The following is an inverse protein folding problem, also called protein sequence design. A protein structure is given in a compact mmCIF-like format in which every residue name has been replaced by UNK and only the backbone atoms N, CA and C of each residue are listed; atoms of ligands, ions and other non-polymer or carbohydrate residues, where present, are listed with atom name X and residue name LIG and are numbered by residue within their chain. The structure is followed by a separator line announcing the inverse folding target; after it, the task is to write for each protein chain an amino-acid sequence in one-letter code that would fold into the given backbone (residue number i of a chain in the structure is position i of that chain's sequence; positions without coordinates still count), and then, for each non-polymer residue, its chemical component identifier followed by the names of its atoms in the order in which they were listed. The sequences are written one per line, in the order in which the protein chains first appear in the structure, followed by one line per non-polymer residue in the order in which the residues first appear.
data_IF_198911593200
#
_entry.id   IF_198911593200
#
_cell.length_a   1.000
_cell.length_b   1.000
_cell.length_c   1.000
_cell.angle_alpha   90.00
_cell.angle_beta   90.00
_cell.angle_gamma   90.00
#
_symmetry.space_group_name_H-M   'P 1'
#
loop_
_entity.id
_entity.type
_entity.pdbx_description
1 polymer ?
#
# COMPACT_ATOMS: atom_id res chain seq x y z
N UNK A 1 25.42 15.17 13.86
CA UNK A 1 25.23 14.66 13.13
C UNK A 1 24.05 14.40 11.98
N UNK A 2 24.31 13.50 10.58
CA UNK A 2 23.47 13.93 9.42
C UNK A 2 23.43 12.38 9.01
N UNK A 3 22.48 11.85 9.21
CA UNK A 3 22.07 11.01 8.70
C UNK A 3 20.90 11.01 6.97
N UNK A 4 21.43 10.13 6.19
CA UNK A 4 20.91 9.61 4.75
C UNK A 4 19.71 9.11 5.33
N UNK A 5 18.67 9.12 4.48
CA UNK A 5 17.08 8.33 4.54
C UNK A 5 17.07 7.88 3.26
N UNK A 6 16.37 6.60 2.81
CA UNK A 6 15.51 6.67 1.52
C UNK A 6 14.35 6.94 1.61
N UNK A 7 13.90 7.36 2.63
CA UNK A 7 12.59 7.90 2.88
C UNK A 7 12.11 9.61 2.38
N UNK A 8 10.90 9.68 2.63
CA UNK A 8 10.58 10.90 2.13
C UNK A 8 9.37 11.20 2.64
N UNK A 9 8.69 10.09 3.36
CA UNK A 9 7.21 10.57 4.24
C UNK A 9 7.74 10.35 5.73
N UNK A 10 7.11 11.59 6.30
CA UNK A 10 6.87 12.15 7.63
C UNK A 10 6.96 10.83 8.77
N UNK A 11 6.06 10.01 8.17
CA UNK A 11 5.90 8.36 9.47
C UNK A 11 6.98 7.63 9.47
N UNK A 12 7.59 7.16 7.78
CA UNK A 12 9.47 6.84 7.97
C UNK A 12 10.22 7.27 8.01
N UNK A 13 10.54 8.50 8.51
CA UNK A 13 11.14 9.78 8.87
C UNK A 13 11.74 9.24 10.17
N UNK A 14 10.52 9.88 10.97
CA UNK A 14 10.21 9.50 12.05
C UNK A 14 10.63 8.00 13.29
N UNK A 15 10.12 7.23 12.62
CA UNK A 15 10.59 5.91 12.57
C UNK A 15 12.22 6.02 12.54
N UNK A 16 12.65 5.91 11.78
CA UNK A 16 14.05 6.11 11.61
C UNK A 16 14.60 6.63 12.07
N UNK A 17 13.87 8.26 12.47
CA UNK A 17 14.74 8.51 13.65
C UNK A 17 14.79 8.05 15.31
N UNK A 18 13.97 7.15 15.30
CA UNK A 18 13.70 6.84 16.77
C UNK A 18 14.73 5.53 16.44
N UNK A 19 14.74 4.91 15.70
CA UNK A 19 15.60 3.66 15.61
C UNK A 19 17.35 4.28 15.85
N UNK A 20 17.80 5.26 15.17
CA UNK A 20 19.04 5.93 15.26
C UNK A 20 19.27 6.23 16.61
N UNK A 21 18.15 7.18 17.20
CA UNK A 21 18.24 6.85 18.91
C UNK A 21 18.50 6.17 19.83
N UNK A 22 17.66 5.06 19.54
CA UNK A 22 18.12 4.19 20.37
C UNK A 22 19.31 3.23 20.14
N UNK A 23 19.40 3.11 18.84
CA UNK A 23 20.84 2.53 18.58
C UNK A 23 22.09 3.39 19.37
N UNK A 24 21.68 4.32 18.88
CA UNK A 24 22.97 5.76 19.70
C UNK A 24 23.36 5.51 21.25
N UNK A 25 22.01 5.29 21.77
CA UNK A 25 21.70 5.11 23.44
C UNK A 25 22.33 3.67 23.69
N UNK A 26 22.35 3.11 22.92
CA UNK A 26 22.90 1.33 22.84
C UNK A 26 24.31 1.68 22.60
N UNK A 27 25.02 2.92 22.11
CA UNK A 27 26.55 2.38 21.91
C UNK A 27 27.00 2.50 20.68
N UNK A 28 26.37 2.21 19.58
CA UNK A 28 26.49 1.86 18.17
C UNK A 28 27.45 3.67 17.56
N UNK A 29 28.06 3.12 16.68
CA UNK A 29 29.00 4.02 15.84
C UNK A 29 28.33 4.22 14.63
N UNK A 30 28.32 5.85 15.00
CA UNK A 30 26.94 6.46 13.82
C UNK A 30 27.42 6.02 12.26
N UNK A 31 28.87 5.65 11.68
CA UNK A 31 28.92 4.97 10.60
C UNK A 31 28.30 3.35 10.41
N UNK A 32 28.28 2.70 10.98
CA UNK A 32 27.05 1.73 11.78
C UNK A 32 25.82 2.32 11.51
N UNK A 33 25.02 2.91 12.08
CA UNK A 33 24.27 3.26 11.71
C UNK A 33 23.43 3.90 10.67
N UNK A 34 24.53 4.81 10.01
CA UNK A 34 23.99 5.16 8.87
C UNK A 34 24.19 3.88 7.44
N UNK A 35 24.78 3.25 7.05
CA UNK A 35 24.82 2.25 6.70
C UNK A 35 23.95 1.28 6.83
N UNK A 36 23.47 0.69 8.37
CA UNK A 36 21.97 0.02 8.19
C UNK A 36 20.95 0.96 7.89
N UNK A 37 20.96 2.32 8.09
CA UNK A 37 19.56 3.21 7.60
C UNK A 37 19.58 3.17 6.13
N UNK A 38 20.66 3.38 5.52
CA UNK A 38 20.90 3.33 3.54
C UNK A 38 20.41 2.19 3.30
N UNK A 39 20.37 0.91 4.03
CA UNK A 39 19.93 -0.39 3.18
C UNK A 39 17.93 -0.50 3.74
N UNK A 40 17.46 0.58 4.38
CA UNK A 40 15.84 0.11 4.61
C UNK A 40 15.13 0.24 3.09
N UNK A 41 14.28 -0.59 3.28
CA UNK A 41 13.45 -0.58 2.07
C UNK A 41 12.12 -0.27 2.41
N UNK A 42 11.37 0.46 1.32
CA UNK A 42 10.15 1.19 1.53
C UNK A 42 9.15 -0.37 2.11
N UNK A 43 8.40 -0.66 3.18
CA UNK A 43 7.50 -1.51 3.54
C UNK A 43 6.24 -1.40 1.98
N UNK A 44 5.91 -2.29 1.56
CA UNK A 44 4.61 -2.67 0.57
C UNK A 44 3.53 -1.85 1.30
N UNK A 45 2.43 -1.32 0.51
CA UNK A 45 1.38 -1.02 0.96
C UNK A 45 1.28 0.12 2.40
N UNK A 46 2.86 1.24 2.12
CA UNK A 46 2.97 2.26 3.56
C UNK A 46 3.80 3.30 2.18
N UNK A 47 2.61 4.08 2.12
CA UNK A 47 3.22 5.33 1.35
C UNK A 47 3.98 4.75 0.24
N UNK A 48 3.82 3.68 -0.76
CA UNK A 48 4.73 3.14 -1.54
C UNK A 48 3.92 4.00 -3.21
N UNK A 49 5.06 4.57 -3.82
CA UNK A 49 4.47 5.07 -5.17
C UNK A 49 5.15 4.57 -6.22
N UNK A 50 4.44 4.48 -7.39
CA UNK A 50 4.66 3.84 -7.91
C UNK A 50 3.60 4.25 -9.37
N UNK A 51 4.16 3.96 -10.68
CA UNK A 51 3.20 3.88 -11.54
C UNK A 51 2.52 3.54 -12.17
N UNK A 52 1.06 3.84 -12.28
CA UNK A 52 -0.23 3.21 -13.02
C UNK A 52 -0.47 3.26 -14.24
N UNK A 53 -1.74 2.59 -14.57
CA UNK A 53 -1.98 3.00 -16.14
C UNK A 53 -2.44 4.13 -16.80
N UNK A 54 -2.04 4.52 -18.14
CA UNK A 54 -3.08 5.91 -18.55
C UNK A 54 -2.29 6.64 -17.81
N UNK A 55 -0.73 6.45 -17.45
CA UNK A 55 0.04 8.23 -16.72
C UNK A 55 -0.78 8.27 -15.44
N UNK A 56 -1.23 7.63 -14.70
CA UNK A 56 -1.39 7.71 -13.31
C UNK A 56 -0.27 7.59 -12.76
N UNK A 57 -0.10 8.37 -11.49
CA UNK A 57 0.67 7.78 -9.83
C UNK A 57 -0.17 7.53 -9.28
N UNK A 58 0.27 5.94 -8.63
CA UNK A 58 -0.48 5.38 -7.59
C UNK A 58 0.61 5.43 -6.25
N UNK A 59 -0.34 6.29 -4.85
CA UNK A 59 0.37 5.94 -3.56
C UNK A 59 -0.09 5.05 -2.77
N UNK A 60 0.33 3.72 -2.79
CA UNK A 60 -0.23 2.76 -1.52
C UNK A 60 0.01 2.68 -0.50
N UNK A 61 -1.10 3.66 0.27
CA UNK A 61 -1.15 3.18 1.70
C UNK A 61 -2.65 2.43 2.07
N UNK A 62 -2.47 1.60 2.06
CA UNK A 62 -3.60 0.22 1.87
C UNK A 62 -3.21 -0.32 3.41
N UNK A 63 -2.27 -0.43 4.49
CA UNK A 63 -2.36 -1.40 5.27
C UNK A 63 -3.18 -0.94 6.54
N UNK A 64 -3.18 0.52 7.14
CA UNK A 64 -4.30 0.75 8.11
C UNK A 64 -4.88 2.06 7.31
N UNK A 65 -6.06 2.09 8.22
CA UNK A 65 -7.11 3.18 7.92
C UNK A 65 -7.67 3.90 9.39
N UNK A 66 -7.09 4.75 9.70
CA UNK A 66 -6.94 5.34 10.81
C UNK A 66 -7.60 6.67 10.60
N UNK A 67 -8.12 7.82 11.31
CA UNK A 67 -7.96 9.04 10.78
C UNK A 67 -6.78 10.21 11.15
N UNK A 68 -5.90 9.58 11.73
CA UNK A 68 -4.91 10.39 11.88
C UNK A 68 -3.59 10.42 10.93
N UNK A 69 -3.46 9.17 10.57
CA UNK A 69 -2.94 8.46 9.13
C UNK A 69 -3.41 8.97 7.79
N UNK A 70 -4.38 8.91 7.96
CA UNK A 70 -4.97 9.88 6.74
C UNK A 70 -4.93 11.16 6.59
N UNK A 71 -4.71 12.24 7.34
CA UNK A 71 -3.86 13.25 7.01
C UNK A 71 -3.13 13.20 6.45
N UNK A 72 -2.10 12.71 7.11
CA UNK A 72 -0.60 12.37 6.89
C UNK A 72 -0.63 12.05 5.19
N UNK A 73 -1.49 11.13 4.53
CA UNK A 73 -1.37 10.45 3.71
C UNK A 73 -1.57 11.69 2.70
N UNK A 74 -2.61 12.43 3.02
CA UNK A 74 -3.38 13.64 2.01
C UNK A 74 -2.39 14.52 2.23
N UNK A 75 -1.93 15.16 2.78
CA UNK A 75 -0.84 16.27 2.88
C UNK A 75 0.50 15.72 1.80
N UNK A 76 0.90 14.11 1.91
CA UNK A 76 1.75 13.54 1.05
C UNK A 76 1.66 13.30 -0.50
N UNK A 77 -0.22 12.97 -0.87
CA UNK A 77 -1.09 13.28 -1.98
C UNK A 77 -0.52 14.50 -2.41
N UNK A 78 -0.75 15.40 -1.83
CA UNK A 78 -0.64 17.20 -1.84
C UNK A 78 0.83 17.30 -2.87
N UNK A 79 1.50 16.82 -1.89
CA UNK A 79 2.90 17.19 -2.38
C UNK A 79 3.54 16.91 -3.62
N UNK A 80 3.35 15.59 -3.41
CA UNK A 80 3.56 14.56 -4.74
C UNK A 80 2.60 15.20 -6.35
N UNK A 81 1.37 14.82 -6.15
CA UNK A 81 0.75 14.96 -7.40
C UNK A 81 1.10 17.12 -7.55
N UNK A 82 1.08 17.97 -7.04
CA UNK A 82 1.28 19.23 -7.43
C UNK A 82 -0.28 19.88 -7.61
N UNK A 83 -0.29 20.06 -8.98
CA UNK A 83 -1.40 20.89 -9.74
C UNK A 83 -2.02 19.55 -10.35
N UNK A 84 -1.71 18.86 -10.50
CA UNK A 84 -2.45 17.31 -11.07
C UNK A 84 -3.35 17.25 -10.30
N UNK A 85 -4.54 16.43 -11.15
CA UNK A 85 -5.96 15.60 -10.47
C UNK A 85 -5.47 15.26 -9.06
N UNK A 86 -5.86 15.09 -8.21
CA UNK A 86 -5.93 13.72 -6.87
C UNK A 86 -7.31 13.19 -6.90
N UNK A 87 -6.92 11.83 -6.76
CA UNK A 87 -8.01 10.96 -6.40
C UNK A 87 -8.01 10.04 -5.47
N UNK A 88 -8.62 10.43 -4.54
CA UNK A 88 -8.33 9.13 -3.22
C UNK A 88 -9.65 8.24 -3.73
N UNK A 89 -9.13 6.74 -3.19
CA UNK A 89 -9.61 5.70 -2.99
C UNK A 89 -9.43 5.09 -1.51
N UNK A 90 -10.52 5.73 -0.85
CA UNK A 90 -10.80 5.44 0.82
C UNK A 90 -11.73 3.86 0.98
N UNK A 91 -11.37 3.45 2.23
CA UNK A 91 -12.14 2.39 2.39
C UNK A 91 -12.66 2.70 4.11
N UNK A 92 -13.64 2.19 4.71
CA UNK A 92 -13.64 2.66 6.23
C UNK A 92 -12.43 2.19 7.54
N UNK A 93 -12.92 3.96 8.00
CA UNK A 93 -12.56 3.80 8.87
C UNK A 93 -12.49 3.37 10.25
N UNK A 94 -11.83 2.08 10.64
CA UNK A 94 -12.77 1.11 11.93
C UNK A 94 -11.90 1.77 13.33
N UNK A 95 -11.23 2.43 14.31
CA UNK A 95 -10.44 2.91 15.51
C UNK A 95 -10.59 3.99 15.82
N UNK A 96 -12.36 4.17 15.41
CA UNK A 96 -12.50 5.84 15.72
C UNK A 96 -13.75 5.43 17.19
N UNK A 97 -13.59 6.56 18.01
CA UNK A 97 -14.21 6.57 19.64
C UNK A 97 -15.13 7.64 18.70
N UNK A 98 -15.27 8.14 17.82
CA UNK A 98 -16.43 8.90 17.56
C UNK A 98 -18.09 8.27 16.91
N UNK A 99 -18.76 9.54 16.77
CA UNK A 99 -19.70 8.53 15.81
C UNK A 99 -19.43 8.86 14.48
N UNK A 100 -19.75 7.83 13.31
CA UNK A 100 -19.38 7.77 11.92
C UNK A 100 -19.81 9.31 11.35
N UNK A 101 -20.85 9.46 11.66
CA UNK A 101 -21.35 11.44 11.04
C UNK A 101 -20.63 12.01 11.09
N UNK A 102 -20.09 12.14 12.42
CA UNK A 102 -18.99 13.08 12.99
C UNK A 102 -17.71 13.11 12.50
N UNK A 103 -17.14 11.71 12.34
CA UNK A 103 -16.07 11.41 11.61
C UNK A 103 -15.72 11.27 9.83
N UNK A 104 -17.35 11.10 9.61
CA UNK A 104 -17.21 11.34 8.23
C UNK A 104 -17.00 13.03 7.49
N UNK A 105 -17.83 13.31 8.06
CA UNK A 105 -18.26 15.24 8.16
C UNK A 105 -16.54 15.25 8.08
N UNK A 106 -15.38 15.40 8.94
CA UNK A 106 -14.12 15.47 9.48
C UNK A 106 -13.59 15.05 7.94
N UNK A 107 -13.72 13.93 7.83
CA UNK A 107 -13.07 13.46 6.46
C UNK A 107 -13.36 14.38 5.39
N UNK A 108 -14.48 14.31 4.90
CA UNK A 108 -14.93 15.69 3.92
C UNK A 108 -14.11 16.75 3.96
N UNK A 109 -14.01 17.25 5.23
CA UNK A 109 -13.84 18.50 5.25
C UNK A 109 -11.90 18.41 5.13
N UNK A 110 -11.52 17.44 5.43
CA UNK A 110 -10.03 17.19 5.19
C UNK A 110 -9.66 17.29 3.88
N UNK A 111 -10.89 16.71 2.78
CA UNK A 111 -10.32 16.24 1.12
C UNK A 111 -10.94 17.51 0.26
N UNK A 112 -12.00 18.74 1.54
CA UNK A 112 -12.26 20.05 0.27
C UNK A 112 -11.19 20.39 0.77
N UNK A 113 -10.32 20.71 1.81
CA UNK A 113 -8.58 21.70 2.44
C UNK A 113 -7.69 21.35 1.39
N UNK A 114 -7.89 20.34 1.12
CA UNK A 114 -6.63 19.63 0.57
C UNK A 114 -6.81 19.61 -1.13
N UNK A 115 -8.25 20.15 -1.34
CA UNK A 115 -8.50 20.45 -2.64
C UNK A 115 -8.61 18.94 -3.91
N UNK A 116 -8.80 17.95 -3.03
CA UNK A 116 -9.02 16.12 -3.45
C UNK A 116 -10.26 16.96 -4.85
N UNK A 117 -10.14 16.38 -5.82
CA UNK A 117 -10.41 16.20 -6.82
C UNK A 117 -11.66 15.03 -7.12
N UNK A 118 -11.42 13.79 -6.58
CA UNK A 118 -12.64 12.56 -6.73
C UNK A 118 -12.27 11.97 -5.28
N UNK A 119 -13.41 11.33 -4.65
CA UNK A 119 -13.37 10.51 -3.47
C UNK A 119 -14.07 8.88 -4.46
N UNK A 120 -13.58 7.90 -4.11
CA UNK A 120 -14.36 6.65 -4.10
C UNK A 120 -14.36 6.10 -2.78
N UNK A 121 -15.27 5.88 -2.22
CA UNK A 121 -15.73 5.25 -0.74
C UNK A 121 -15.94 3.72 -1.08
N UNK A 122 -15.57 3.37 -0.21
CA UNK A 122 -15.26 1.26 -0.45
C UNK A 122 -15.59 0.84 0.85
N UNK A 123 -16.77 0.27 1.37
CA UNK A 123 -17.06 -0.45 2.74
C UNK A 123 -18.43 0.29 2.94
N UNK A 124 -19.37 -0.51 3.80
CA UNK A 124 -20.77 -0.59 3.82
C UNK A 124 -20.87 1.04 4.99
N UNK A 125 -20.22 1.68 6.07
CA UNK A 125 -19.87 2.32 6.87
C UNK A 125 -19.95 3.88 6.07
N UNK A 126 -18.68 3.94 5.13
CA UNK A 126 -18.53 5.21 4.49
C UNK A 126 -19.76 5.28 3.42
N UNK A 127 -20.32 4.14 2.82
CA UNK A 127 -21.41 4.09 1.85
C UNK A 127 -22.60 4.53 2.53
N UNK A 128 -23.10 4.19 3.57
CA UNK A 128 -24.07 4.11 4.74
C UNK A 128 -24.14 6.12 4.92
N UNK A 129 -22.89 6.68 5.19
CA UNK A 129 -22.58 8.13 5.03
C UNK A 129 -22.13 8.77 4.08
N UNK A 130 -22.59 8.65 2.99
CA UNK A 130 -22.42 9.23 1.83
C UNK A 130 -23.13 10.56 1.75
N UNK A 131 -24.02 10.68 2.33
CA UNK A 131 -24.43 12.09 3.03
C UNK A 131 -23.75 13.30 3.33
N UNK A 132 -22.36 12.93 3.84
CA UNK A 132 -21.49 13.47 4.57
C UNK A 132 -20.69 14.46 4.20
N UNK A 133 -20.44 13.67 3.08
CA UNK A 133 -19.55 14.38 1.51
C UNK A 133 -20.42 14.92 0.77
N UNK A 134 -19.49 16.47 0.44
CA UNK A 134 -19.95 16.93 -0.62
C UNK A 134 -19.28 17.62 -1.61
N UNK A 135 -17.44 16.97 -2.07
CA UNK A 135 -17.32 16.59 -3.57
C UNK A 135 -18.44 16.01 -4.39
N UNK A 136 -18.24 16.97 -5.23
CA UNK A 136 -18.84 16.55 -6.88
C UNK A 136 -18.66 15.33 -7.35
N UNK A 137 -17.54 14.44 -7.09
CA UNK A 137 -17.27 13.71 -7.67
C UNK A 137 -16.99 12.73 -6.63
N UNK A 138 -17.65 12.11 -6.21
CA UNK A 138 -17.93 11.34 -5.17
C UNK A 138 -18.46 9.71 -5.21
N UNK A 139 -18.12 8.54 -5.46
CA UNK A 139 -18.88 7.35 -6.00
C UNK A 139 -18.67 6.77 -4.77
N UNK A 140 -19.48 5.81 -4.23
CA UNK A 140 -19.59 5.01 -2.76
C UNK A 140 -19.83 3.56 -3.39
N UNK A 141 -18.87 2.55 -2.74
CA UNK A 141 -19.16 1.02 -3.22
C UNK A 141 -19.47 0.39 -2.23
N UNK A 142 -20.40 -0.37 -1.97
CA UNK A 142 -20.46 -1.81 -0.75
C UNK A 142 -18.70 -2.28 -0.28
N UNK A 143 -18.26 -2.67 -0.93
CA UNK A 143 -17.49 -3.86 -1.50
C UNK A 143 -16.25 -2.99 -2.14
N UNK A 144 -14.69 -3.94 -2.39
CA UNK A 144 -13.82 -3.98 -3.33
C UNK A 144 -14.36 -4.43 -4.61
N UNK A 145 -14.73 -5.76 -4.41
CA UNK A 145 -15.57 -6.23 -5.75
C UNK A 145 -16.67 -5.62 -6.35
N UNK A 146 -17.50 -4.81 -5.86
CA UNK A 146 -18.06 -4.00 -6.58
C UNK A 146 -17.70 -3.12 -7.51
N UNK A 147 -16.53 -2.36 -6.61
CA UNK A 147 -15.74 -1.13 -7.41
C UNK A 147 -14.74 -1.75 -8.49
N UNK A 148 -14.27 -2.98 -8.60
CA UNK A 148 -13.02 -3.64 -9.73
C UNK A 148 -14.21 -4.06 -10.62
N UNK A 149 -15.85 -4.09 -10.61
CA UNK A 149 -16.99 -4.86 -11.41
C UNK A 149 -17.37 -3.52 -11.75
N UNK A 150 -17.25 -2.24 -11.55
CA UNK A 150 -17.83 -0.77 -12.25
C UNK A 150 -16.98 -0.47 -13.22
N UNK A 151 -17.77 0.18 -14.16
CA UNK A 151 -16.82 1.08 -14.84
C UNK A 151 -15.89 2.29 -14.70
N UNK A 152 -16.17 3.03 -13.42
CA UNK A 152 -15.17 3.62 -12.58
C UNK A 152 -13.56 3.24 -12.27
N UNK A 153 -13.53 1.84 -12.64
CA UNK A 153 -12.60 1.17 -12.41
C UNK A 153 -11.48 1.47 -13.82
N UNK A 154 -11.69 2.28 -14.62
CA UNK A 154 -10.98 2.48 -15.84
C UNK A 154 -11.36 4.20 -16.15
N UNK A 155 -11.70 4.88 -15.30
CA UNK A 155 -12.24 5.63 -15.43
C UNK A 155 -10.64 6.92 -14.90
N UNK A 156 -9.59 6.02 -14.52
CA UNK A 156 -8.28 6.92 -14.16
C UNK A 156 -7.11 7.05 -15.46
N UNK A 157 -7.03 8.45 -15.60
CA UNK A 157 -6.22 8.84 -16.34
C UNK A 157 -5.21 10.32 -15.94
N UNK A 158 -3.94 10.35 -16.32
CA UNK A 158 -3.42 11.32 -15.91
C UNK A 158 -3.13 11.53 -14.33
N UNK A 159 -3.58 11.21 -13.49
CA UNK A 159 -4.30 12.02 -12.20
C UNK A 159 -2.75 11.04 -11.01
N UNK A 160 -2.65 11.45 -9.27
CA UNK A 160 -2.76 11.04 -9.09
C UNK A 160 -3.88 9.88 -7.69
N UNK A 161 -3.37 8.71 -7.79
CA UNK A 161 -4.26 8.34 -7.15
C UNK A 161 -3.59 7.64 -5.89
N UNK A 162 -4.54 8.25 -4.46
CA UNK A 162 -4.10 7.74 -3.06
C UNK A 162 -5.20 6.49 -2.63
N UNK A 163 -4.14 5.55 -2.80
CA UNK A 163 -5.07 4.03 -2.01
C UNK A 163 -4.68 3.71 -0.47
N UNK A 164 -6.21 4.39 0.46
CA UNK A 164 -5.74 4.28 1.55
C UNK A 164 -7.49 3.43 2.22
N UNK A 165 -6.78 2.40 2.71
CA UNK A 165 -8.02 1.52 3.33
C UNK A 165 -7.20 0.56 4.52
N UNK A 166 -7.85 -0.05 4.83
CA UNK A 166 -7.64 -1.45 6.16
C UNK A 166 -7.29 -2.69 5.40
N UNK A 167 -6.22 -3.04 5.81
CA UNK A 167 -6.27 -5.06 5.33
C UNK A 167 -7.49 -5.57 4.80
N UNK A 168 -8.34 -5.59 5.43
CA UNK A 168 -9.89 -6.34 5.43
C UNK A 168 -10.62 -6.22 4.40
N UNK A 169 -9.92 -4.76 3.31
CA UNK A 169 -10.63 -4.45 2.36
C UNK A 169 -10.11 -5.01 0.39
N UNK A 170 -8.34 -5.48 1.05
CA UNK A 170 -8.15 -6.50 -0.05
C UNK A 170 -7.89 -5.29 -0.78
N UNK A 171 -7.36 -4.18 -1.05
CA UNK A 171 -7.07 -2.95 -1.74
C UNK A 171 -5.76 -2.96 -2.70
N UNK A 172 -5.01 -4.75 -2.48
CA UNK A 172 -4.15 -4.89 -3.49
C UNK A 172 -4.64 -5.60 -4.35
N UNK A 173 -6.00 -5.94 -4.45
CA UNK A 173 -6.65 -5.80 -5.79
C UNK A 173 -6.88 -4.89 -6.75
N UNK A 174 -6.94 -3.82 -6.13
CA UNK A 174 -7.13 -1.82 -6.78
C UNK A 174 -5.52 -1.96 -7.41
N UNK A 175 -4.58 -2.14 -6.54
CA UNK A 175 -3.45 -1.54 -6.69
C UNK A 175 -2.92 -2.21 -8.01
N UNK A 176 -3.13 -3.23 -7.93
CA UNK A 176 -3.10 -4.63 -9.18
C UNK A 176 -3.75 -3.91 -10.73
N UNK A 177 -4.64 -3.95 -10.16
CA UNK A 177 -5.78 -3.16 -11.27
C UNK A 177 -5.30 -2.26 -11.82
N UNK A 178 -4.93 -0.83 -11.23
CA UNK A 178 -4.60 0.31 -11.78
C UNK A 178 -2.57 0.25 -12.01
N UNK A 179 -2.05 -0.36 -11.82
CA UNK A 179 -0.66 -0.49 -11.62
C UNK A 179 -0.36 -0.77 -13.57
N UNK A 180 0.33 -0.47 -13.80
CA UNK A 180 1.46 -0.39 -14.98
C UNK A 180 1.55 -2.07 -14.87
N UNK A 181 1.26 -2.60 -15.64
CA UNK A 181 1.83 -4.09 -16.03
C UNK A 181 3.32 -4.39 -16.63
N UNK A 182 4.46 -3.86 -15.33
CA UNK A 182 5.86 -4.27 -15.47
C UNK A 182 5.59 -5.56 -15.90
N UNK A 183 6.38 -5.89 -17.03
CA UNK A 183 6.73 -7.69 -17.46
C UNK A 183 7.75 -8.18 -16.01
N UNK A 184 6.64 -8.93 -14.83
CA UNK A 184 7.34 -9.66 -14.12
C UNK A 184 7.27 -10.96 -14.59
N UNK A 185 8.67 -11.51 -14.48
CA UNK A 185 9.05 -12.84 -14.61
C UNK A 185 8.49 -13.84 -13.29
N UNK A 186 7.19 -14.44 -13.66
CA UNK A 186 6.93 -14.71 -12.73
C UNK A 186 7.56 -16.21 -12.54
N UNK A 187 7.96 -16.64 -11.73
CA UNK A 187 8.76 -18.18 -11.38
C UNK A 187 7.39 -18.72 -11.05
N UNK A 188 6.66 -19.87 -11.49
CA UNK A 188 5.67 -21.17 -10.97
C UNK A 188 6.40 -22.06 -10.63
N UNK A 189 6.10 -22.76 -9.52
CA UNK A 189 6.83 -23.67 -9.21
C UNK A 189 5.57 -24.90 -9.02
N UNK A 190 5.49 -25.64 -10.11
CA UNK A 190 4.28 -26.79 -9.26
C UNK A 190 5.33 -27.96 -8.42
N UNK A 191 4.62 -28.13 -7.38
CA UNK A 191 4.94 -28.59 -6.85
C UNK A 191 5.26 -30.43 -6.63
N UNK A 192 3.37 -30.56 -7.55
CA UNK A 192 2.73 -31.91 -7.66
C UNK A 192 3.92 -32.33 -8.68
N UNK A 193 3.97 -31.51 -9.77
CA UNK A 193 5.58 -32.03 -10.64
C UNK A 193 6.83 -32.45 -9.94
N UNK A 194 7.55 -31.67 -8.95
CA UNK A 194 8.84 -31.45 -8.39
C UNK A 194 8.54 -32.75 -7.10
N UNK A 195 7.17 -33.13 -7.01
CA UNK A 195 7.37 -34.42 -6.32
C UNK A 195 7.20 -35.68 -6.80
N UNK A 196 6.26 -35.41 -7.96
CA UNK A 196 6.82 -36.39 -9.30
C UNK A 196 8.02 -36.87 -9.78
N UNK A 197 8.86 -35.72 -10.01
CA UNK A 197 10.07 -35.98 -10.17
C UNK A 197 11.09 -36.54 -9.56
N UNK A 198 10.67 -35.96 -7.70
CA UNK A 198 11.55 -36.85 -6.86
C UNK A 198 11.18 -38.19 -6.94
N UNK A 199 9.93 -38.39 -6.99
CA UNK A 199 9.24 -40.14 -6.29
C UNK A 199 9.92 -40.76 -8.07
N UNK A 200 9.92 -40.03 -8.90
CA UNK A 200 10.45 -40.70 -10.40
C UNK A 200 12.46 -41.42 -10.17
N UNK A 201 12.75 -40.29 -9.71
CA UNK A 201 14.49 -40.64 -9.43
C UNK A 201 14.47 -41.87 -8.55
N UNK A 202 14.03 -41.83 -7.11
CA UNK A 202 13.77 -42.37 -6.08
C UNK A 202 13.35 -44.02 -6.98
N UNK A 203 12.67 -43.96 -7.43
CA UNK A 203 12.12 -45.32 -7.64
C UNK A 203 13.25 -46.45 -8.68
N UNK A 204 14.05 -45.66 -9.32
CA UNK A 204 15.19 -45.65 -10.27
C UNK A 204 17.07 -46.26 -9.04
N UNK A 205 16.56 -45.86 -8.44
CA UNK A 205 17.81 -45.80 -7.39
C UNK A 205 17.33 -47.25 -6.22
N UNK A 206 18.91 -48.12 -5.81
CA UNK A 206 18.73 -48.92 -5.35
C UNK A 206 17.83 -48.76 -3.50
N UNK A 207 17.10 -49.55 -2.79
CA UNK A 207 16.22 -49.50 -1.53
C UNK A 207 17.01 -48.66 -0.52
N UNK A 208 18.40 -48.71 -0.44
CA UNK A 208 19.60 -47.96 0.61
C UNK A 208 20.06 -46.67 -0.06
N UNK A 209 20.01 -46.12 -0.95
CA UNK A 209 20.45 -45.22 -1.49
C UNK A 209 19.92 -43.97 -0.76
N UNK A 210 20.71 -42.79 -0.42
CA UNK A 210 19.89 -42.05 -0.11
C UNK A 210 20.39 -41.38 -0.90
N UNK A 211 19.32 -39.75 -0.96
CA UNK A 211 19.52 -39.11 -1.87
C UNK A 211 19.76 -37.68 -1.41
N UNK A 212 20.53 -36.65 -1.58
CA UNK A 212 20.48 -35.36 -1.31
C UNK A 212 20.20 -34.91 -2.29
N UNK A 213 19.34 -33.44 -2.24
CA UNK A 213 19.05 -32.16 -2.78
C UNK A 213 19.89 -31.39 -2.35
N UNK A 214 20.96 -30.33 -2.86
CA UNK A 214 21.33 -29.28 -3.08
C UNK A 214 20.78 -27.89 -3.43
N UNK A 215 19.98 -27.12 -2.59
CA UNK A 215 19.37 -26.21 -2.44
C UNK A 215 20.16 -24.67 -2.18
N UNK A 216 20.21 -23.99 -3.48
CA UNK A 216 21.29 -22.85 -3.09
C UNK A 216 20.27 -21.78 -3.01
N UNK A 217 20.30 -20.85 -2.23
CA UNK A 217 19.57 -19.50 -2.16
C UNK A 217 20.69 -18.56 -2.48
N UNK A 218 20.26 -17.12 -3.15
CA UNK A 218 20.76 -16.21 -3.66
C UNK A 218 20.47 -15.26 -2.69
#
# INVERSE_FOLDING_TARGET
DKFSLPFSDKPSIENAINVACTMLILGYETSTIQSQLSQLKPIAMRMQVKQGRKGCTIINDAYNADFESLSYALDFLVEKAGNKRKTIILSDIFQNTEKDEILYKKINQFLIDRKINRLIGIGENIHKNENCFSLKNATFFNSTNDFLQSEEIELFENEYVLLKGSRIFSFEQIDERLSETIHQTTLEVDLEALHHNVNYFRSHLHPETKMISMVKAY
#
